data_IF_855516638566
#
_entry.id   IF_855516638566
#
_cell.length_a   1.000
_cell.length_b   1.000
_cell.length_c   1.000
_cell.angle_alpha   90.00
_cell.angle_beta   90.00
_cell.angle_gamma   90.00
#
_symmetry.space_group_name_H-M   'P 1'
#
loop_
_entity.id
_entity.type
_entity.pdbx_description
1 polymer ?
#
# COMPACT_ATOMS: atom_id res chain seq x y z
N UNK A 1 -6.34 -13.84 23.88
CA UNK A 1 -7.03 -14.12 22.79
C UNK A 1 -7.31 -13.14 21.68
N UNK A 2 -8.10 -12.18 22.09
CA UNK A 2 -8.56 -10.65 21.25
C UNK A 2 -7.13 -9.75 21.05
N UNK A 3 -6.34 -9.93 22.38
CA UNK A 3 -5.12 -8.89 22.00
C UNK A 3 -4.02 -9.33 21.05
N UNK A 4 -4.19 -10.27 20.98
CA UNK A 4 -3.04 -11.00 19.70
C UNK A 4 -3.73 -10.73 18.37
N UNK A 5 -4.72 -10.87 18.33
CA UNK A 5 -5.71 -10.54 17.13
C UNK A 5 -5.00 -8.95 16.95
N UNK A 6 -6.07 -8.16 17.34
CA UNK A 6 -5.50 -6.79 17.76
C UNK A 6 -3.88 -6.29 17.31
N UNK A 7 -2.91 -7.01 17.86
CA UNK A 7 -1.30 -6.89 17.78
C UNK A 7 -0.97 -7.29 16.51
N UNK A 8 -1.89 -8.53 15.95
CA UNK A 8 -1.65 -9.32 14.41
C UNK A 8 -1.53 -8.27 13.49
N UNK A 9 -2.97 -7.39 13.76
CA UNK A 9 -3.66 -6.40 12.84
C UNK A 9 -2.59 -5.50 12.36
N UNK A 10 -2.60 -5.00 13.54
CA UNK A 10 -1.40 -3.51 13.93
C UNK A 10 0.05 -3.76 13.47
N UNK A 11 0.76 -4.82 13.39
CA UNK A 11 1.70 -5.33 13.10
C UNK A 11 1.97 -5.78 11.01
N UNK A 12 0.46 -6.01 11.02
CA UNK A 12 0.48 -5.92 9.19
C UNK A 12 0.30 -4.18 8.94
N UNK A 13 -0.65 -4.02 9.85
CA UNK A 13 -0.66 -2.34 8.98
C UNK A 13 0.46 -1.78 9.01
N UNK A 14 1.49 -1.59 10.26
CA UNK A 14 2.66 -1.12 10.41
C UNK A 14 4.06 -1.89 9.61
N UNK A 15 3.95 -2.60 10.02
CA UNK A 15 4.71 -3.05 8.04
C UNK A 15 4.60 -2.47 7.03
N UNK A 16 3.93 -3.20 6.58
CA UNK A 16 3.30 -2.23 5.32
C UNK A 16 2.87 -0.81 5.50
N UNK A 17 2.58 0.20 6.12
CA UNK A 17 2.51 1.48 5.73
C UNK A 17 4.42 1.97 6.66
N UNK A 18 4.96 1.32 7.24
CA UNK A 18 6.66 1.99 7.56
C UNK A 18 7.23 1.61 6.45
N UNK A 19 6.79 0.75 5.52
CA UNK A 19 8.11 -0.01 4.80
C UNK A 19 7.40 1.10 3.52
N UNK A 20 6.41 1.63 3.02
CA UNK A 20 6.06 2.86 2.15
C UNK A 20 7.05 3.94 2.74
N UNK A 21 6.61 4.44 4.01
CA UNK A 21 7.18 5.37 4.23
C UNK A 21 9.06 5.43 4.29
N UNK A 22 9.39 4.20 4.39
CA UNK A 22 11.10 4.04 4.31
C UNK A 22 11.36 4.04 3.29
N UNK A 23 10.64 3.37 2.05
CA UNK A 23 11.01 3.55 0.63
C UNK A 23 10.85 4.77 -0.02
N UNK A 24 9.76 5.66 0.34
CA UNK A 24 9.66 6.80 -0.24
C UNK A 24 9.67 8.41 0.28
N UNK A 25 10.45 8.08 1.46
CA UNK A 25 11.63 9.28 2.41
C UNK A 25 12.76 8.66 2.69
N UNK A 26 13.58 7.82 2.18
CA UNK A 26 14.83 7.26 2.26
C UNK A 26 15.04 6.89 1.60
N UNK A 27 14.76 5.93 0.90
CA UNK A 27 15.31 4.73 -0.38
C UNK A 27 15.26 5.31 -1.56
N UNK A 28 13.99 5.76 -1.99
CA UNK A 28 14.11 6.63 -3.13
C UNK A 28 14.79 7.97 -3.50
N UNK A 29 14.54 8.92 -1.91
CA UNK A 29 15.53 10.36 -2.32
C UNK A 29 17.13 9.59 -2.06
N UNK A 30 17.46 8.40 -1.48
CA UNK A 30 19.10 8.01 -1.80
C UNK A 30 19.56 8.14 -3.11
N UNK A 31 18.45 7.04 -3.83
CA UNK A 31 18.89 6.55 -4.85
C UNK A 31 18.99 7.67 -6.10
N UNK A 32 17.91 8.84 -5.70
CA UNK A 32 17.78 9.93 -6.86
C UNK A 32 18.92 10.37 -6.22
N UNK A 33 19.68 10.57 -5.31
CA UNK A 33 20.66 11.73 -4.98
C UNK A 33 22.38 11.16 -5.94
N UNK A 34 22.23 9.44 -5.89
CA UNK A 34 23.13 9.30 -6.99
C UNK A 34 22.80 9.00 -8.09
N UNK A 35 22.76 10.10 -8.17
CA UNK A 35 22.10 10.34 -10.34
C UNK A 35 21.36 8.65 -10.45
N UNK A 36 20.64 8.11 -9.73
CA UNK A 36 20.02 6.74 -10.59
C UNK A 36 21.35 6.17 -10.81
N UNK A 37 21.87 5.99 -10.40
CA UNK A 37 23.57 5.07 -11.51
C UNK A 37 22.69 3.49 -10.91
N UNK A 38 23.27 2.79 -12.38
CA UNK A 38 22.28 1.40 -12.22
C UNK A 38 22.47 0.54 -11.05
N UNK A 39 23.31 0.60 -10.45
CA UNK A 39 23.84 -0.66 -9.24
C UNK A 39 22.69 0.07 -7.93
N UNK A 40 22.32 1.53 -7.65
CA UNK A 40 21.55 2.05 -6.94
C UNK A 40 19.81 1.83 -7.37
N UNK A 41 19.56 1.46 -8.70
CA UNK A 41 18.51 1.68 -8.91
C UNK A 41 18.26 -0.17 -8.67
N UNK A 42 18.90 -0.47 -9.52
CA UNK A 42 18.38 -2.47 -9.28
C UNK A 42 18.50 -2.65 -7.60
N UNK A 43 19.33 -1.85 -6.70
CA UNK A 43 19.07 -2.28 -5.29
C UNK A 43 17.83 -1.76 -4.65
N UNK A 44 17.50 -0.66 -5.58
CA UNK A 44 16.06 -0.24 -5.05
C UNK A 44 14.57 -1.19 -5.37
N UNK A 45 15.22 -1.26 -6.80
CA UNK A 45 14.31 -1.97 -7.46
C UNK A 45 14.09 -3.75 -6.43
N UNK A 46 14.93 -4.12 -5.98
CA UNK A 46 15.50 -5.54 -5.75
C UNK A 46 14.78 -5.64 -4.21
N UNK A 47 14.85 -4.19 -3.73
CA UNK A 47 14.29 -3.70 -2.58
C UNK A 47 12.65 -3.92 -2.61
N UNK A 48 12.07 -3.35 -3.63
CA UNK A 48 10.78 -3.52 -3.72
C UNK A 48 10.45 -4.12 -3.93
N UNK A 49 10.64 -5.16 -4.64
CA UNK A 49 10.61 -6.61 -5.15
C UNK A 49 10.24 -7.26 -3.99
N UNK A 50 11.02 -7.48 -3.27
CA UNK A 50 10.87 -8.23 -1.35
C UNK A 50 9.62 -7.37 -0.32
N UNK A 51 9.93 -6.25 -0.54
CA UNK A 51 8.61 -5.44 0.06
C UNK A 51 7.49 -6.01 -0.41
N UNK A 52 7.13 -6.32 -1.68
CA UNK A 52 6.20 -6.82 -2.06
C UNK A 52 5.35 -7.89 -1.63
N UNK A 53 6.67 -8.94 -0.98
CA UNK A 53 6.01 -10.06 -0.30
C UNK A 53 5.53 -9.74 0.59
N UNK A 54 6.12 -8.79 1.76
CA UNK A 54 5.67 -7.80 2.74
C UNK A 54 4.56 -7.79 2.87
N UNK A 55 4.22 -6.79 1.62
CA UNK A 55 2.68 -5.68 1.53
C UNK A 55 1.45 -7.17 1.46
N UNK A 56 1.73 -7.93 0.16
CA UNK A 56 0.78 -9.32 0.04
C UNK A 56 0.60 -9.67 1.51
N UNK A 57 1.35 -9.87 2.38
CA UNK A 57 1.35 -10.71 3.47
C UNK A 57 0.67 -9.83 4.52
N UNK A 58 0.79 -8.56 4.50
CA UNK A 58 0.16 -7.68 5.37
C UNK A 58 -1.32 -7.46 5.29
N UNK A 59 -1.38 -7.54 4.24
CA UNK A 59 -2.79 -7.86 3.23
C UNK A 59 -3.63 -8.65 3.75
N UNK A 60 -3.38 -9.66 3.78
CA UNK A 60 -3.64 -11.42 3.88
C UNK A 60 -4.23 -11.08 5.10
N UNK A 61 -3.34 -10.93 6.17
CA UNK A 61 -3.30 -10.72 7.27
C UNK A 61 -4.61 -9.92 7.75
N UNK A 62 -4.45 -8.08 6.95
CA UNK A 62 -5.27 -7.20 7.03
C UNK A 62 -6.99 -7.74 7.13
N UNK A 63 -6.85 -8.44 5.94
CA UNK A 63 -8.03 -9.27 5.17
C UNK A 63 -8.72 -9.97 6.40
N UNK A 64 -8.02 -10.66 6.72
CA UNK A 64 -8.10 -11.77 7.55
C UNK A 64 -8.79 -11.05 9.25
N UNK A 65 -7.75 -10.50 9.88
CA UNK A 65 -8.29 -10.48 11.25
C UNK A 65 -9.41 -9.11 11.60
N UNK A 66 -8.97 -8.03 10.38
CA UNK A 66 -10.44 -6.69 10.14
C UNK A 66 -11.23 -7.18 10.38
N UNK A 67 -12.16 -7.99 9.68
CA UNK A 67 -13.69 -8.62 9.60
C UNK A 67 -13.61 -8.76 11.04
N UNK A 68 -12.49 -10.04 11.43
CA UNK A 68 -13.12 -10.52 12.96
C UNK A 68 -13.01 -9.48 13.97
N UNK A 69 -11.93 -8.96 14.23
CA UNK A 69 -12.24 -7.52 15.05
C UNK A 69 -13.17 -6.72 14.63
N UNK A 70 -14.39 -6.66 13.86
CA UNK A 70 -14.96 -5.64 13.39
C UNK A 70 -16.57 -6.45 14.07
N UNK A 71 -16.10 -7.93 13.83
CA UNK A 71 -17.23 -9.07 14.42
C UNK A 71 -17.82 -8.96 15.63
N UNK A 72 -16.64 -8.84 16.88
CA UNK A 72 -16.48 -8.60 17.72
C UNK A 72 -17.02 -7.26 18.19
N UNK A 73 -16.85 -6.39 17.62
CA UNK A 73 -17.81 -5.35 18.10
C UNK A 73 -19.08 -5.35 18.25
N UNK A 74 -19.38 -6.42 17.28
CA UNK A 74 -21.30 -6.21 17.07
C UNK A 74 -21.43 -5.77 15.76
N UNK A 75 -20.35 -5.51 14.78
CA UNK A 75 -20.43 -5.15 13.26
C UNK A 75 -20.02 -6.04 12.34
N UNK A 76 -21.35 -7.00 12.13
CA UNK A 76 -20.87 -7.85 10.87
C UNK A 76 -20.51 -7.42 9.91
N UNK A 77 -19.55 -7.71 8.51
CA UNK A 77 -19.07 -7.78 7.23
C UNK A 77 -20.66 -8.12 6.84
N UNK A 78 -21.54 -9.00 7.33
CA UNK A 78 -22.74 -9.36 5.84
C UNK A 78 -23.94 -8.76 6.53
N UNK A 79 -23.80 -7.70 7.54
CA UNK A 79 -24.72 -6.64 7.77
C UNK A 79 -24.46 -5.04 8.06
N UNK A 80 -24.04 -4.51 6.70
CA UNK A 80 -23.47 -2.61 6.74
C UNK A 80 -24.31 -2.39 7.60
N UNK A 81 -25.62 -2.38 7.79
CA UNK A 81 -26.52 -1.34 8.69
C UNK A 81 -26.01 -1.58 10.52
N UNK A 82 -24.93 -2.00 10.47
CA UNK A 82 -24.98 -2.45 12.01
C UNK A 82 -23.40 -1.44 12.01
N UNK A 83 -22.74 -0.84 11.00
CA UNK A 83 -21.57 -0.40 10.91
C UNK A 83 -21.98 1.07 11.40
N UNK A 84 -20.80 1.67 12.65
CA UNK A 84 -20.62 3.21 12.37
C UNK A 84 -20.29 4.16 11.21
N UNK A 85 -20.51 4.99 11.20
CA UNK A 85 -19.88 5.96 10.08
C UNK A 85 -18.24 5.75 9.91
N UNK A 86 -17.86 6.19 11.06
CA UNK A 86 -16.17 5.51 11.17
C UNK A 86 -15.64 4.88 10.59
N UNK A 87 -16.72 3.36 10.95
CA UNK A 87 -16.09 1.87 10.39
C UNK A 87 -16.57 1.97 8.88
N UNK A 88 -17.53 2.70 8.40
CA UNK A 88 -18.15 2.74 6.89
C UNK A 88 -16.99 3.43 5.91
N UNK A 89 -16.62 4.40 6.24
CA UNK A 89 -15.48 5.23 6.35
C UNK A 89 -13.75 4.40 6.03
N UNK A 90 -13.62 3.96 7.13
CA UNK A 90 -12.48 3.24 7.20
C UNK A 90 -12.63 2.14 5.81
N UNK A 91 -13.44 1.40 5.89
CA UNK A 91 -13.98 -0.03 5.14
C UNK A 91 -13.54 1.03 3.83
N UNK A 92 -14.26 1.83 3.11
CA UNK A 92 -14.06 2.54 1.89
C UNK A 92 -12.70 2.89 1.47
N UNK A 93 -11.88 3.48 2.17
CA UNK A 93 -10.80 4.15 2.03
C UNK A 93 -9.70 2.79 2.21
N UNK A 94 -9.47 1.82 2.85
CA UNK A 94 -9.03 0.22 2.61
C UNK A 94 -9.47 -0.18 1.69
N UNK A 95 -10.78 0.12 1.05
CA UNK A 95 -11.39 -0.67 -0.16
C UNK A 95 -10.45 -0.39 -1.23
N UNK A 96 -9.96 1.14 -1.40
CA UNK A 96 -9.84 2.01 -2.02
C UNK A 96 -8.15 1.78 -2.13
N UNK A 97 -7.46 1.93 -1.01
CA UNK A 97 -5.95 1.79 -1.07
C UNK A 97 -5.49 -0.04 -1.44
N UNK A 98 -6.57 -0.54 -1.05
CA UNK A 98 -6.25 -2.04 -1.99
C UNK A 98 -6.60 -2.25 -3.40
N UNK A 99 -7.45 -1.68 -3.54
CA UNK A 99 -7.52 -1.04 -5.54
C UNK A 99 -6.17 -0.39 -6.31
N UNK A 100 -5.89 0.57 -5.19
CA UNK A 100 -4.91 1.03 -5.34
C UNK A 100 -3.42 0.32 -5.52
N UNK A 101 -3.08 -0.39 -5.02
CA UNK A 101 -2.26 -1.06 -4.46
C UNK A 101 -2.38 -2.62 -5.67
N UNK A 102 -3.38 -3.00 -5.96
CA UNK A 102 -3.10 -4.03 -6.99
C UNK A 102 -3.01 -3.67 -8.63
N UNK A 103 -3.56 -2.44 -8.56
CA UNK A 103 -3.43 -1.53 -10.06
C UNK A 103 -1.92 -1.12 -9.74
N UNK A 104 -1.24 -0.87 -8.78
CA UNK A 104 0.60 -0.72 -9.12
C UNK A 104 0.87 -1.45 -9.02
N UNK A 105 0.99 -3.22 -8.36
CA UNK A 105 1.54 -3.67 -8.72
C UNK A 105 1.61 -5.16 -9.43
N UNK A 106 0.39 -4.97 -10.16
CA UNK A 106 0.45 -6.07 -11.23
C UNK A 106 0.07 -5.47 -12.72
N UNK A 107 -0.23 -3.96 -12.44
CA UNK A 107 -0.57 -3.42 -13.76
C UNK A 107 0.67 -2.49 -14.27
N UNK A 108 1.13 -1.24 -12.81
CA UNK A 108 2.52 -0.45 -13.11
C UNK A 108 3.87 -1.43 -13.10
N UNK A 109 3.77 -2.21 -12.20
CA UNK A 109 4.92 -2.76 -11.84
C UNK A 109 5.32 -3.53 -13.11
N UNK A 110 4.85 -4.35 -14.41
CA UNK A 110 5.22 -4.98 -15.08
C UNK A 110 5.78 -3.94 -16.70
N UNK A 111 5.07 -2.98 -16.66
CA UNK A 111 5.17 -1.90 -17.48
C UNK A 111 6.24 -0.80 -17.64
N UNK A 112 6.64 -1.06 -15.80
CA UNK A 112 8.00 -0.10 -16.09
C UNK A 112 9.17 -0.61 -16.07
N UNK A 113 8.81 -1.68 -15.61
CA UNK A 113 9.84 -3.09 -15.77
C UNK A 113 9.80 -3.32 -17.50
N UNK A 114 8.97 -3.00 -18.52
CA UNK A 114 8.87 -3.13 -19.73
C UNK A 114 10.31 -1.67 -20.44
N UNK A 115 9.51 -1.33 -20.00
CA UNK A 115 9.67 0.76 -20.47
C UNK A 115 10.91 1.03 -20.14
N UNK A 116 11.80 0.03 -18.90
CA UNK A 116 13.16 0.54 -18.76
C UNK A 116 14.03 -0.34 -19.42
N UNK A 117 13.49 -0.81 -20.33
CA UNK A 117 14.76 -1.93 -21.54
C UNK A 117 14.42 -1.38 -22.91
N UNK A 118 13.60 -0.84 -23.21
CA UNK A 118 13.08 0.32 -24.47
C UNK A 118 13.46 1.87 -24.03
N UNK A 119 14.47 2.11 -25.12
CA UNK A 119 15.48 3.50 -25.55
C UNK A 119 14.10 4.42 -25.62
N UNK A 120 14.13 5.62 -24.90
CA UNK A 120 13.35 6.51 -24.34
C UNK A 120 12.67 7.51 -25.55
N UNK A 121 12.86 7.20 -26.76
CA UNK A 121 12.60 7.78 -27.91
C UNK A 121 11.82 6.82 -28.89
N UNK A 122 11.85 5.38 -28.12
CA UNK A 122 10.52 4.51 -28.85
C UNK A 122 9.50 4.08 -28.37
N UNK A 123 9.20 4.77 -27.01
CA UNK A 123 8.47 4.63 -25.61
C UNK A 123 6.44 5.01 -26.47
N UNK A 124 5.99 4.42 -26.46
CA UNK A 124 4.33 4.78 -26.75
C UNK A 124 4.10 6.03 -25.90
N UNK A 125 2.86 6.63 -26.16
CA UNK A 125 2.07 7.38 -25.59
C UNK A 125 1.51 7.00 -24.18
N UNK A 126 1.19 5.47 -24.02
CA UNK A 126 0.72 4.63 -22.86
C UNK A 126 2.34 4.35 -22.26
N UNK A 127 3.55 4.36 -22.49
CA UNK A 127 4.37 3.67 -21.78
C UNK A 127 4.68 4.80 -21.33
N UNK A 128 4.71 6.33 -21.72
CA UNK A 128 4.73 7.31 -21.04
C UNK A 128 4.03 8.19 -19.78
N UNK A 129 2.88 7.24 -20.11
CA UNK A 129 1.74 7.74 -18.92
C UNK A 129 1.92 6.90 -17.80
N UNK A 130 2.35 5.78 -18.30
CA UNK A 130 2.54 4.64 -17.01
C UNK A 130 3.83 5.01 -16.18
N UNK A 131 4.43 5.35 -16.57
CA UNK A 131 6.16 5.59 -16.05
C UNK A 131 5.76 7.16 -15.39
N UNK A 132 4.72 8.12 -15.81
CA UNK A 132 4.54 9.11 -14.95
C UNK A 132 4.04 8.72 -14.23
N UNK A 133 2.41 8.26 -14.18
CA UNK A 133 2.18 7.89 -13.09
C UNK A 133 2.26 6.84 -12.18
N UNK A 134 3.10 6.44 -12.38
CA UNK A 134 3.65 5.00 -11.42
C UNK A 134 4.58 6.04 -10.30
N UNK A 135 5.21 7.08 -10.62
CA UNK A 135 5.83 7.94 -9.37
C UNK A 135 4.75 8.57 -8.42
N UNK A 136 3.69 9.03 -9.01
CA UNK A 136 2.84 9.84 -8.02
C UNK A 136 1.41 8.15 -7.15
N UNK A 137 1.44 7.15 -7.89
CA UNK A 137 0.87 6.22 -7.34
C UNK A 137 1.44 5.65 -5.49
N UNK A 138 2.51 4.91 -5.23
CA UNK A 138 3.25 4.91 -3.90
C UNK A 138 2.80 6.50 -2.77
N UNK A 139 3.00 7.57 -3.22
CA UNK A 139 3.13 8.72 -2.76
C UNK A 139 1.51 8.80 -2.04
N UNK A 140 0.33 8.49 -3.37
CA UNK A 140 -1.11 8.83 -3.05
C UNK A 140 -1.34 7.69 -1.99
N UNK A 141 -0.83 6.28 -2.34
CA UNK A 141 -1.17 5.08 -1.54
C UNK A 141 -0.73 5.68 0.06
N UNK A 142 0.51 6.39 -0.13
CA UNK A 142 0.83 6.27 1.49
C UNK A 142 0.04 7.34 1.96
N UNK A 143 -0.18 8.34 1.57
CA UNK A 143 -1.27 9.52 2.04
C UNK A 143 -2.50 8.69 2.66
N UNK A 144 -3.10 8.09 1.56
CA UNK A 144 -4.67 7.22 2.14
C UNK A 144 -3.94 6.29 3.26
N UNK A 145 -3.24 5.35 3.35
CA UNK A 145 -2.63 4.75 4.39
C UNK A 145 -2.51 5.36 5.74
N UNK A 146 -2.28 6.86 5.60
CA UNK A 146 -1.57 7.53 6.92
C UNK A 146 -3.42 7.94 7.39
N UNK A 147 -4.71 8.11 6.41
CA UNK A 147 -6.21 8.77 6.45
C UNK A 147 -6.95 7.36 7.22
N UNK A 148 -5.93 6.61 6.77
CA UNK A 148 -6.57 5.06 7.03
C UNK A 148 -6.35 4.93 8.36
N UNK A 149 -5.17 5.40 9.10
CA UNK A 149 -4.29 4.78 9.89
C UNK A 149 -5.45 6.19 11.43
N UNK A 150 -5.52 7.49 10.76
CA UNK A 150 -6.70 7.94 11.75
C UNK A 150 -7.78 7.79 11.80
N UNK A 151 -8.76 7.62 10.51
CA UNK A 151 -9.90 6.63 10.99
C UNK A 151 -9.68 5.79 11.69
N UNK A 152 -9.22 4.75 12.16
CA UNK A 152 -8.62 3.39 12.89
C UNK A 152 -8.44 3.89 14.42
N UNK A 153 -7.95 5.47 14.65
CA UNK A 153 -7.62 5.42 16.24
C UNK A 153 -9.07 6.33 16.02
N UNK A 154 -9.29 6.92 15.52
CA UNK A 154 -10.94 7.67 15.55
C UNK A 154 -11.69 6.45 16.05
N UNK A 155 -12.16 5.11 15.45
CA UNK A 155 -13.36 4.22 15.31
C UNK A 155 -12.43 3.86 16.65
N UNK A 156 -11.03 3.60 17.17
CA UNK A 156 -10.41 2.79 18.07
C UNK A 156 -11.60 3.45 19.43
N UNK A 157 -11.66 4.53 19.81
CA UNK A 157 -12.01 5.68 20.78
C UNK A 157 -13.37 5.93 20.91
N UNK A 158 -14.24 5.56 19.52
CA UNK A 158 -15.80 5.38 19.48
C UNK A 158 -16.49 4.05 20.20
#
# INVERSE_FOLDING_TARGET
>A
MYHALVALHLLAAVAWIGGMLFLSLVLAPLVKNRKAAPEFMALFRSAALRFRVVVWTAIALLLTTGPVLLARRGMMLTNPASWSSVATVKIWLVLLLLVVTVLHDVVLGPQVGRASSIPASSRTAWEKLAVSTARWVPRFSLLLSLVVIVVAVILARS
#
